data_IF_812591579989
#
_entry.id   IF_812591579989
#
_cell.length_a   1.000
_cell.length_b   1.000
_cell.length_c   1.000
_cell.angle_alpha   90.00
_cell.angle_beta   90.00
_cell.angle_gamma   90.00
#
_symmetry.space_group_name_H-M   'P 1'
#
loop_
_entity.id
_entity.type
_entity.pdbx_description
1 polymer ?
#
# COMPACT_ATOMS: atom_id res chain seq x y z
N UNK A 1 11.44 -5.46 -15.18
CA UNK A 1 10.92 -6.67 -16.10
C UNK A 1 10.17 -6.13 -17.16
N UNK A 2 10.59 -6.61 -18.26
CA UNK A 2 9.99 -5.44 -19.42
C UNK A 2 8.55 -6.01 -19.88
N UNK A 3 7.99 -5.10 -20.72
CA UNK A 3 6.24 -5.64 -21.21
C UNK A 3 5.96 -6.58 -21.37
N UNK A 4 7.04 -7.34 -22.95
CA UNK A 4 6.76 -8.98 -23.37
C UNK A 4 6.98 -10.06 -21.96
N UNK A 5 7.49 -9.56 -20.99
CA UNK A 5 8.05 -10.48 -19.97
C UNK A 5 6.81 -10.30 -19.11
N UNK A 6 6.34 -9.46 -18.73
CA UNK A 6 5.10 -9.30 -18.18
C UNK A 6 3.61 -9.74 -18.49
N UNK A 7 4.09 -9.59 -20.27
CA UNK A 7 2.60 -10.33 -20.53
C UNK A 7 2.53 -12.10 -20.86
N UNK A 8 3.47 -12.62 -20.67
CA UNK A 8 3.64 -13.76 -20.39
C UNK A 8 3.57 -14.16 -19.04
N UNK A 9 3.22 -13.36 -18.07
CA UNK A 9 3.62 -13.95 -16.41
C UNK A 9 1.95 -14.13 -16.32
N UNK A 10 0.77 -13.63 -17.56
CA UNK A 10 -0.57 -13.76 -17.71
C UNK A 10 -1.01 -14.74 -18.88
N UNK A 11 -1.16 -15.99 -18.36
CA UNK A 11 -1.59 -16.87 -19.85
C UNK A 11 -3.19 -16.29 -20.66
N UNK A 12 -3.61 -15.81 -19.77
CA UNK A 12 -5.22 -15.08 -20.49
C UNK A 12 -5.34 -13.37 -20.79
N UNK A 13 -4.15 -12.61 -20.43
CA UNK A 13 -4.30 -11.27 -20.86
C UNK A 13 -3.61 -10.92 -21.88
N UNK A 14 -4.95 -10.14 -22.70
CA UNK A 14 -4.69 -9.76 -23.98
C UNK A 14 -3.66 -8.64 -24.02
N UNK A 15 -2.64 -7.98 -24.87
CA UNK A 15 -1.95 -7.19 -25.15
C UNK A 15 -2.78 -5.41 -24.45
N UNK A 16 -3.76 -5.81 -25.02
CA UNK A 16 -5.00 -4.91 -25.71
C UNK A 16 -5.48 -4.21 -23.99
N UNK A 17 -5.57 -5.56 -22.98
CA UNK A 17 -6.01 -5.05 -21.61
C UNK A 17 -4.85 -4.32 -21.08
N UNK A 18 -3.54 -5.04 -21.03
CA UNK A 18 -2.33 -4.50 -20.62
C UNK A 18 -2.18 -3.27 -20.88
N UNK A 19 -2.34 -2.53 -22.13
CA UNK A 19 -2.41 -0.79 -22.71
C UNK A 19 -2.73 -0.29 -22.02
N UNK A 20 -4.43 -0.49 -22.01
CA UNK A 20 -5.27 -0.44 -21.55
C UNK A 20 -5.30 0.31 -20.24
N UNK A 21 -4.66 -0.47 -19.21
CA UNK A 21 -4.25 -0.77 -17.83
C UNK A 21 -2.83 0.56 -17.55
N UNK A 22 -2.01 0.57 -18.41
CA UNK A 22 -1.83 1.49 -18.75
C UNK A 22 -1.57 3.17 -18.84
N UNK A 23 -2.86 3.00 -19.71
CA UNK A 23 -3.74 4.20 -20.18
C UNK A 23 -3.93 4.89 -19.28
N UNK A 24 -4.93 3.45 -18.42
CA UNK A 24 -5.66 4.20 -17.57
C UNK A 24 -5.17 4.82 -16.45
N UNK A 25 -3.72 4.76 -16.19
CA UNK A 25 -2.58 4.53 -14.86
C UNK A 25 -2.95 3.76 -13.99
N UNK A 26 -3.50 2.74 -14.22
CA UNK A 26 -3.87 1.44 -13.25
C UNK A 26 -2.58 1.20 -13.06
N UNK A 27 -1.49 0.47 -13.81
CA UNK A 27 -0.37 0.51 -13.66
C UNK A 27 1.05 1.48 -14.27
N UNK A 28 1.85 2.06 -13.71
CA UNK A 28 2.47 3.17 -14.00
C UNK A 28 4.11 2.67 -14.06
N UNK A 29 4.73 2.33 -15.32
CA UNK A 29 5.69 1.48 -15.42
C UNK A 29 6.60 2.96 -15.64
N UNK A 30 7.89 2.46 -15.21
CA UNK A 30 8.92 3.32 -15.69
C UNK A 30 9.21 3.57 -17.14
N UNK A 31 9.33 4.56 -17.34
CA UNK A 31 9.93 4.68 -19.20
C UNK A 31 9.21 5.42 -19.92
N UNK A 32 9.00 4.83 -21.03
CA UNK A 32 8.33 5.83 -22.27
C UNK A 32 7.40 4.44 -23.13
N UNK A 33 6.39 4.24 -23.82
CA UNK A 33 5.73 3.73 -24.48
C UNK A 33 6.97 2.71 -25.53
N UNK A 34 6.99 1.54 -25.86
CA UNK A 34 7.81 0.65 -26.05
C UNK A 34 9.18 0.69 -25.23
N UNK A 35 9.53 0.60 -24.37
CA UNK A 35 10.64 0.91 -23.75
C UNK A 35 10.67 1.09 -21.68
N UNK A 36 9.16 0.00 -21.89
CA UNK A 36 8.54 0.41 -20.23
C UNK A 36 9.86 -0.93 -19.35
N UNK A 37 9.97 -0.52 -18.19
CA UNK A 37 10.53 -1.08 -17.12
C UNK A 37 9.32 -1.16 -16.59
N UNK A 38 8.85 -2.54 -15.50
CA UNK A 38 7.95 -2.52 -14.71
C UNK A 38 8.99 -3.08 -13.46
N UNK A 39 8.52 -3.01 -12.43
CA UNK A 39 9.22 -3.50 -11.34
C UNK A 39 8.13 -3.75 -10.33
N UNK A 40 8.51 -5.08 -9.36
CA UNK A 40 7.79 -5.92 -8.57
C UNK A 40 6.58 -5.40 -8.28
N UNK A 41 6.58 -4.42 -7.91
CA UNK A 41 5.38 -3.14 -7.38
C UNK A 41 4.44 -3.44 -8.36
N UNK A 42 4.47 -2.81 -9.87
CA UNK A 42 3.78 -3.18 -11.02
C UNK A 42 3.53 -3.79 -11.46
N UNK A 43 4.36 -5.30 -11.43
CA UNK A 43 4.12 -6.99 -11.14
C UNK A 43 2.54 -7.48 -10.25
N UNK A 44 3.01 -6.90 -8.79
CA UNK A 44 2.45 -7.19 -7.85
C UNK A 44 0.67 -6.15 -8.26
N UNK A 45 0.72 -5.31 -8.44
CA UNK A 45 -0.26 -4.54 -9.44
C UNK A 45 -1.16 -5.30 -10.68
N UNK A 46 -0.31 -5.52 -11.24
CA UNK A 46 -1.22 -6.37 -12.30
C UNK A 46 -2.02 -7.56 -12.25
N UNK A 47 -1.08 -8.46 -10.72
CA UNK A 47 -1.54 -9.35 -10.41
C UNK A 47 -2.83 -8.74 -10.00
N UNK A 48 -3.14 -7.87 -9.29
CA UNK A 48 -4.28 -8.00 -8.40
C UNK A 48 -5.68 -7.15 -9.29
N UNK A 49 -4.71 -6.50 -10.20
CA UNK A 49 -5.94 -6.34 -11.43
C UNK A 49 -6.71 -6.99 -12.03
N UNK A 50 -5.56 -8.13 -12.56
CA UNK A 50 -6.29 -9.23 -12.76
C UNK A 50 -7.45 -10.09 -12.31
N UNK A 51 -6.97 -10.21 -10.77
CA UNK A 51 -7.78 -10.95 -9.69
C UNK A 51 -9.33 -10.31 -9.69
N UNK A 52 -8.81 -9.00 -9.42
CA UNK A 52 -10.23 -8.05 -9.31
C UNK A 52 -11.16 -8.24 -10.29
N UNK A 53 -10.37 -8.58 -11.68
CA UNK A 53 -11.24 -8.66 -12.59
C UNK A 53 -12.36 -9.94 -12.71
N UNK A 54 -11.45 -11.66 -12.30
CA UNK A 54 -12.25 -11.93 -12.25
C UNK A 54 -13.35 -12.42 -11.24
N UNK A 55 -12.96 -11.51 -10.15
CA UNK A 55 -14.36 -11.30 -9.21
C UNK A 55 -15.37 -10.47 -9.46
N UNK A 56 -15.59 -10.25 -11.47
CA UNK A 56 -16.32 -9.42 -11.96
C UNK A 56 -16.68 -7.94 -11.12
N UNK A 57 -15.51 -7.25 -10.54
CA UNK A 57 -14.90 -5.84 -9.94
C UNK A 57 -15.63 -4.90 -11.41
N UNK A 58 -16.72 -3.87 -11.21
CA UNK A 58 -16.25 -3.36 -12.51
C UNK A 58 -15.07 -2.68 -12.57
N UNK A 59 -15.03 -2.59 -13.81
CA UNK A 59 -13.73 -1.54 -14.57
C UNK A 59 -13.96 -0.18 -13.87
N UNK A 60 -15.38 0.63 -13.79
CA UNK A 60 -15.70 1.67 -12.90
C UNK A 60 -14.91 1.84 -11.58
N UNK A 61 -15.08 0.90 -10.47
CA UNK A 61 -14.86 0.52 -9.54
C UNK A 61 -13.03 0.51 -9.04
N UNK A 62 -12.39 -0.29 -10.05
CA UNK A 62 -11.14 -0.31 -10.48
C UNK A 62 -10.04 1.00 -9.70
N UNK A 63 -10.58 1.90 -10.13
CA UNK A 63 -9.68 3.24 -9.93
C UNK A 63 -9.81 3.42 -8.28
N UNK A 64 -10.96 3.26 -7.42
CA UNK A 64 -10.79 3.57 -6.99
C UNK A 64 -10.69 2.50 -5.51
N UNK A 65 -10.41 1.09 -5.92
CA UNK A 65 -9.95 0.38 -4.89
C UNK A 65 -8.52 0.30 -5.21
N UNK A 66 -7.77 0.51 -6.37
CA UNK A 66 -6.83 0.77 -6.60
C UNK A 66 -6.01 2.17 -5.67
N UNK A 67 -6.66 3.05 -5.73
CA UNK A 67 -6.53 4.59 -4.95
C UNK A 67 -6.35 3.91 -3.52
N UNK A 68 -7.17 3.05 -2.99
CA UNK A 68 -7.03 3.01 -1.57
C UNK A 68 -5.91 1.89 -1.43
N UNK A 69 -5.26 0.89 -2.69
CA UNK A 69 -4.16 0.08 -1.86
C UNK A 69 -3.39 0.76 -2.18
N UNK A 70 -2.70 1.96 -2.92
CA UNK A 70 -1.77 2.80 -3.70
C UNK A 70 -1.90 3.95 -2.18
N UNK A 71 -2.88 4.37 -1.34
CA UNK A 71 -2.69 5.15 -0.30
C UNK A 71 -1.95 3.54 0.76
N UNK A 72 -2.76 2.83 0.94
CA UNK A 72 -2.06 1.71 2.30
C UNK A 72 -0.54 1.08 2.00
N UNK A 73 -0.17 1.31 0.80
CA UNK A 73 0.93 0.94 0.28
C UNK A 73 1.89 2.27 0.46
N UNK A 74 1.50 3.54 0.23
CA UNK A 74 2.28 4.41 0.87
C UNK A 74 2.67 4.64 2.52
N UNK A 75 1.04 4.39 2.97
CA UNK A 75 1.64 4.54 4.52
C UNK A 75 2.48 3.13 5.45
N UNK A 76 2.67 1.88 4.28
CA UNK A 76 3.36 1.04 4.69
C UNK A 76 4.61 1.29 4.44
N UNK A 77 5.06 2.12 3.06
CA UNK A 77 6.01 2.78 2.79
C UNK A 77 6.60 3.79 3.63
N UNK A 78 5.85 4.26 4.35
CA UNK A 78 6.56 5.45 5.05
C UNK A 78 6.77 4.84 6.44
N UNK A 79 6.40 4.35 6.89
CA UNK A 79 6.35 3.33 7.68
C UNK A 79 7.96 2.81 8.22
N UNK A 80 7.83 1.78 6.93
CA UNK A 80 9.12 1.41 6.68
C UNK A 80 10.73 2.13 6.57
N UNK A 81 9.95 3.43 5.89
CA UNK A 81 11.53 4.78 6.02
C UNK A 81 11.51 5.07 7.55
N UNK A 82 10.81 5.19 8.45
CA UNK A 82 10.70 5.91 9.47
C UNK A 82 11.46 4.86 10.32
N UNK A 83 11.07 3.70 10.14
CA UNK A 83 11.96 2.78 11.24
C UNK A 83 12.98 2.63 10.51
N UNK A 84 13.29 2.48 9.34
CA UNK A 84 14.81 2.36 9.12
C UNK A 84 15.38 3.41 9.62
N UNK A 85 14.85 5.03 9.81
CA UNK A 85 15.61 6.20 9.98
C UNK A 85 15.77 6.13 11.27
N UNK A 86 14.62 5.32 12.30
CA UNK A 86 15.03 5.77 13.70
C UNK A 86 15.85 4.36 14.06
N UNK A 87 16.14 3.27 13.02
CA UNK A 87 17.22 2.30 13.30
C UNK A 87 18.41 3.00 13.24
N UNK A 88 18.56 3.48 12.10
CA UNK A 88 20.10 4.36 11.59
C UNK A 88 20.78 5.68 12.79
N UNK A 89 20.14 5.44 13.85
CA UNK A 89 20.10 6.61 15.05
C UNK A 89 21.40 5.70 15.89
N UNK A 90 21.66 6.69 16.69
CA UNK A 90 22.72 5.72 17.50
C UNK A 90 21.91 5.77 18.96
N UNK A 91 22.14 4.94 19.74
CA UNK A 91 21.65 3.73 20.38
C UNK A 91 20.82 4.97 21.57
N UNK A 92 21.52 5.75 21.97
CA UNK A 92 21.10 6.99 23.20
C UNK A 92 19.46 7.88 22.69
N UNK A 93 19.42 7.94 21.35
CA UNK A 93 18.54 8.74 20.62
C UNK A 93 17.26 7.79 20.20
N UNK A 94 17.49 6.54 20.16
CA UNK A 94 17.00 5.73 20.04
C UNK A 94 15.46 5.01 21.00
N UNK A 95 16.93 4.92 22.17
CA UNK A 95 16.33 4.76 23.55
C UNK A 95 15.31 6.13 24.12
N UNK A 96 15.84 7.28 23.86
CA UNK A 96 14.57 8.62 23.96
C UNK A 96 13.22 8.13 23.64
N UNK A 97 13.38 7.99 22.01
CA UNK A 97 12.29 7.67 21.39
C UNK A 97 11.65 6.47 21.62
N UNK A 98 11.87 5.42 22.13
CA UNK A 98 11.15 4.24 22.48
C UNK A 98 10.38 5.03 23.92
N UNK A 99 11.29 5.28 24.57
CA UNK A 99 10.72 6.19 26.29
C UNK A 99 9.48 7.17 25.48
N UNK A 100 9.31 8.48 24.78
CA UNK A 100 8.54 9.03 24.17
C UNK A 100 6.99 8.44 23.59
N UNK A 101 7.74 7.38 22.68
CA UNK A 101 6.61 6.83 21.90
C UNK A 101 5.39 5.93 22.98
N UNK A 102 6.13 5.39 24.01
CA UNK A 102 5.07 4.57 25.53
C UNK A 102 4.83 5.29 25.85
N UNK A 103 5.01 6.87 26.09
CA UNK A 103 4.14 7.97 26.86
C UNK A 103 3.37 8.54 26.00
N UNK A 104 3.27 8.71 25.01
CA UNK A 104 2.53 8.76 23.74
C UNK A 104 1.40 8.01 23.77
N UNK A 105 1.71 6.03 23.79
CA UNK A 105 0.82 5.20 23.49
C UNK A 105 -0.35 4.68 24.76
N UNK A 106 0.09 5.38 25.76
CA UNK A 106 -0.96 4.90 27.30
C UNK A 106 -1.70 6.20 27.56
N UNK A 107 -2.84 5.82 27.75
CA UNK A 107 -3.87 5.03 26.53
C UNK A 107 -5.15 6.34 26.58
N UNK A 108 -5.89 5.89 25.51
CA UNK A 108 -7.28 6.25 25.17
C UNK A 108 -8.05 5.01 25.79
N UNK A 109 -7.48 4.07 26.58
CA UNK A 109 -8.08 3.36 27.77
C UNK A 109 -8.50 4.18 29.11
N UNK A 110 -9.45 4.72 28.84
CA UNK A 110 -10.10 4.75 30.19
C UNK A 110 -11.66 5.70 30.37
N UNK A 111 -11.62 4.00 29.90
CA UNK A 111 -13.52 4.04 30.04
C UNK A 111 -13.15 2.66 31.74
N UNK A 112 -12.77 3.31 32.58
CA UNK A 112 -13.29 2.70 33.98
C UNK A 112 -14.42 3.32 34.23
N UNK A 113 -15.33 2.29 34.77
CA UNK A 113 -16.66 2.35 35.45
C UNK A 113 -16.03 3.10 37.28
N UNK A 114 -16.63 4.28 37.68
CA UNK A 114 -17.72 3.99 38.40
C UNK A 114 -18.30 5.48 38.92
N UNK A 115 -18.81 6.42 38.93
CA UNK A 115 -19.41 6.99 39.92
C UNK A 115 -20.42 6.57 40.60
N UNK A 116 -19.97 6.60 41.68
CA UNK A 116 -20.85 6.00 42.75
C UNK A 116 -22.16 7.16 42.84
N UNK A 117 -23.10 6.90 42.80
CA UNK A 117 -24.02 7.79 42.55
C UNK A 117 -25.45 7.44 43.87
N UNK A 118 -24.78 7.42 45.18
CA UNK A 118 -25.58 7.16 45.99
C UNK A 118 -26.38 8.33 46.10
N UNK A 119 -27.84 8.02 46.51
CA UNK A 119 -28.30 9.28 47.60
C UNK A 119 -29.33 9.94 46.52
N UNK A 120 -30.77 9.26 46.79
CA UNK A 120 -32.39 10.00 47.02
C UNK A 120 -32.86 9.01 46.73
#
# INVERSE_FOLDING_TARGET
MTLNELRRSFADLDAADLDRWIDNRWIRPEGRPGAYVFHEIDVARAHLVAELRELAIDDEALPLVLSLLDQLYGVRRQMKLLYKTINAQPEEVRRALMVAVRASAAPMDGADADPERGGA
#
